data_IF_816619475450
#
_entry.id   IF_816619475450
#
_cell.length_a   1.000
_cell.length_b   1.000
_cell.length_c   1.000
_cell.angle_alpha   90.00
_cell.angle_beta   90.00
_cell.angle_gamma   90.00
#
_symmetry.space_group_name_H-M   'P 1'
#
loop_
_entity.id
_entity.type
_entity.pdbx_description
1 polymer ?
#
# COMPACT_ATOMS: atom_id res chain seq x y z
N UNK A 1 2.41 24.35 10.66
CA UNK A 1 1.41 23.40 10.23
C UNK A 1 1.21 23.68 8.68
N UNK A 2 0.47 22.92 8.34
CA UNK A 2 -0.39 22.92 7.02
C UNK A 2 -1.34 22.15 7.16
N UNK A 3 -2.37 22.34 6.37
CA UNK A 3 -3.60 21.68 5.63
C UNK A 3 -3.29 20.29 4.66
N UNK A 4 -2.47 20.59 3.62
CA UNK A 4 -2.10 19.45 3.20
C UNK A 4 -0.74 18.75 3.59
N UNK A 5 -1.05 17.53 3.82
CA UNK A 5 0.01 16.63 4.73
C UNK A 5 1.10 16.42 4.04
N UNK A 6 1.50 16.41 2.40
CA UNK A 6 2.64 16.24 1.78
C UNK A 6 3.38 17.77 1.85
N UNK A 7 3.05 19.10 1.84
CA UNK A 7 3.65 20.00 2.12
C UNK A 7 3.87 20.01 3.59
N UNK A 8 3.30 19.66 4.75
CA UNK A 8 3.62 19.71 5.96
C UNK A 8 4.64 18.67 5.84
N UNK A 9 5.03 17.36 5.45
CA UNK A 9 5.79 16.34 5.61
C UNK A 9 7.44 17.32 4.66
N UNK A 10 7.46 17.83 4.04
CA UNK A 10 8.38 18.20 2.96
C UNK A 10 8.84 19.46 4.05
N UNK A 11 8.25 20.48 4.78
CA UNK A 11 8.00 21.32 5.33
C UNK A 11 9.23 21.17 6.81
N UNK A 12 8.51 20.11 7.31
CA UNK A 12 9.29 19.78 8.58
C UNK A 12 10.75 19.05 8.90
N UNK A 13 11.01 17.94 7.22
CA UNK A 13 12.22 17.56 6.78
C UNK A 13 13.24 18.69 6.31
N UNK A 14 12.37 19.93 5.93
CA UNK A 14 13.52 20.79 5.67
C UNK A 14 13.97 21.98 6.81
N UNK A 15 12.67 21.75 7.61
CA UNK A 15 13.11 22.55 9.08
C UNK A 15 14.20 22.05 9.85
N UNK A 16 13.92 20.51 9.93
CA UNK A 16 15.23 19.50 10.54
C UNK A 16 16.76 19.72 9.92
N UNK A 17 17.00 19.80 8.64
CA UNK A 17 18.00 19.94 8.19
C UNK A 17 18.58 21.16 7.99
N UNK A 18 17.56 22.49 8.38
CA UNK A 18 18.08 23.86 9.03
C UNK A 18 18.56 23.75 9.84
N UNK A 19 17.48 23.16 11.18
CA UNK A 19 18.30 23.47 12.26
C UNK A 19 18.90 22.57 12.81
N UNK A 20 19.40 21.72 12.31
CA UNK A 20 20.69 20.06 12.53
C UNK A 20 22.12 21.32 11.89
N UNK A 21 22.02 21.69 10.73
CA UNK A 21 22.71 22.79 10.29
C UNK A 21 23.53 24.11 11.14
N UNK A 22 22.48 24.58 11.73
CA UNK A 22 22.94 25.55 12.66
C UNK A 22 22.94 25.15 14.10
N UNK A 23 22.81 24.18 14.34
CA UNK A 23 23.09 23.26 15.91
C UNK A 23 22.31 23.45 16.86
N UNK A 24 20.87 23.44 16.11
CA UNK A 24 19.54 23.26 16.72
C UNK A 24 18.97 22.54 17.19
N UNK A 25 18.45 22.17 18.30
CA UNK A 25 17.86 21.18 19.10
C UNK A 25 16.95 21.44 19.90
N UNK A 26 15.59 21.94 18.94
CA UNK A 26 14.01 22.49 19.26
C UNK A 26 13.45 20.77 19.21
N UNK A 27 12.39 20.80 20.22
CA UNK A 27 11.32 19.67 20.06
C UNK A 27 10.58 20.17 19.08
N UNK A 28 10.00 19.60 18.60
CA UNK A 28 9.10 19.69 17.52
C UNK A 28 7.82 19.06 17.62
N UNK A 29 6.60 19.89 17.65
CA UNK A 29 5.02 19.79 17.54
C UNK A 29 4.61 19.79 16.27
N UNK A 30 3.97 18.66 15.68
CA UNK A 30 3.42 17.93 14.86
C UNK A 30 1.59 17.75 14.99
N UNK A 31 1.48 18.51 13.54
CA UNK A 31 -0.05 18.70 13.26
C UNK A 31 -0.24 18.95 11.78
N UNK A 32 -1.15 18.30 11.07
CA UNK A 32 -2.55 18.77 10.06
C UNK A 32 -3.17 19.88 10.45
N UNK A 33 -3.17 20.87 9.99
CA UNK A 33 -4.46 21.85 10.50
C UNK A 33 -5.55 21.45 9.33
N UNK A 34 -6.57 21.33 10.47
CA UNK A 34 -7.91 21.58 9.64
C UNK A 34 -8.25 20.27 8.88
N UNK A 35 -7.81 19.33 9.13
CA UNK A 35 -7.68 17.94 8.01
C UNK A 35 -9.15 17.79 7.76
N UNK A 36 -10.23 17.73 8.34
CA UNK A 36 -11.20 17.73 8.11
C UNK A 36 -12.08 16.66 9.14
N UNK A 37 -13.28 16.75 9.18
CA UNK A 37 -13.87 15.47 9.47
C UNK A 37 -13.98 14.34 8.99
N UNK A 38 -14.62 13.39 9.83
CA UNK A 38 -15.24 11.79 9.62
C UNK A 38 -13.25 11.15 9.40
N UNK A 39 -13.49 10.06 8.03
CA UNK A 39 -12.44 9.24 8.02
C UNK A 39 -11.58 10.00 7.07
N UNK A 40 -11.58 11.18 6.55
CA UNK A 40 -10.75 11.45 5.58
C UNK A 40 -9.87 12.42 6.79
N UNK A 41 -10.48 13.34 7.65
CA UNK A 41 -9.39 13.83 8.71
C UNK A 41 -8.62 12.93 9.40
N UNK A 42 -9.02 11.62 10.10
CA UNK A 42 -8.23 10.59 10.31
C UNK A 42 -6.99 10.15 9.37
N UNK A 43 -7.10 10.05 7.99
CA UNK A 43 -6.43 9.60 6.95
C UNK A 43 -5.22 10.93 6.50
N UNK A 44 -5.92 11.95 6.33
CA UNK A 44 -4.89 12.94 6.38
C UNK A 44 -3.88 13.29 7.73
N UNK A 45 -4.67 13.20 8.75
CA UNK A 45 -3.87 13.23 10.07
C UNK A 45 -2.46 12.26 10.07
N UNK A 46 -3.40 10.91 9.56
CA UNK A 46 -2.37 9.43 10.24
C UNK A 46 -1.54 9.37 9.04
N UNK A 47 -1.50 10.15 7.59
CA UNK A 47 -0.34 10.54 6.77
C UNK A 47 0.68 11.15 6.97
N UNK A 48 0.09 12.34 7.10
CA UNK A 48 0.98 13.82 7.64
C UNK A 48 2.10 13.49 8.75
N UNK A 49 1.22 13.37 10.07
CA UNK A 49 2.06 12.63 10.75
C UNK A 49 2.60 11.79 11.15
N UNK A 50 2.21 10.48 10.92
CA UNK A 50 2.89 8.86 10.39
C UNK A 50 4.03 9.16 9.87
N UNK A 51 3.94 9.37 8.48
CA UNK A 51 5.20 9.70 7.39
C UNK A 51 6.43 10.07 8.49
N UNK A 52 5.89 11.66 9.27
CA UNK A 52 7.33 12.41 10.06
C UNK A 52 7.96 11.35 11.31
N UNK A 53 6.68 10.68 12.09
CA UNK A 53 6.90 9.58 12.95
C UNK A 53 7.75 8.65 12.48
N UNK A 54 7.56 7.97 10.95
CA UNK A 54 8.38 7.16 10.71
C UNK A 54 9.48 7.78 10.20
N UNK A 55 9.81 9.05 9.97
CA UNK A 55 10.99 9.43 10.13
C UNK A 55 12.04 9.89 11.27
N UNK A 56 11.77 8.95 12.24
CA UNK A 56 11.76 9.90 13.58
C UNK A 56 11.90 10.99 13.79
N UNK A 57 11.01 11.95 13.43
CA UNK A 57 10.79 13.36 13.49
C UNK A 57 9.72 13.50 13.99
N UNK A 58 9.50 14.27 15.78
CA UNK A 58 8.08 14.88 16.43
C UNK A 58 8.41 14.58 17.62
N UNK A 59 7.88 15.27 18.57
CA UNK A 59 8.10 15.09 20.28
C UNK A 59 6.97 15.19 20.76
N UNK A 60 5.68 15.59 19.74
CA UNK A 60 4.30 16.44 20.18
C UNK A 60 3.47 15.79 19.07
N UNK A 61 2.15 15.78 19.12
CA UNK A 61 1.31 15.89 17.85
C UNK A 61 0.53 15.88 18.42
N UNK A 62 -0.18 16.73 17.68
CA UNK A 62 -1.88 17.29 17.61
C UNK A 62 -2.61 17.06 16.49
N UNK A 63 -3.88 16.01 16.64
CA UNK A 63 -4.55 15.57 15.40
C UNK A 63 -5.97 16.70 15.70
N UNK A 64 -6.19 17.56 14.29
CA UNK A 64 -7.36 18.61 14.04
C UNK A 64 -8.37 18.02 13.17
N UNK A 65 -9.39 17.99 13.92
CA UNK A 65 -10.44 17.33 13.07
C UNK A 65 -11.65 18.50 12.87
N UNK A 66 -12.72 18.21 12.21
CA UNK A 66 -14.16 19.30 11.97
C UNK A 66 -14.84 18.86 13.69
N UNK A 67 -14.36 18.06 14.26
CA UNK A 67 -15.06 17.37 15.58
C UNK A 67 -15.34 17.87 16.86
N UNK A 68 -15.72 17.20 17.69
CA UNK A 68 -15.39 17.98 19.24
C UNK A 68 -14.31 16.84 19.67
N UNK A 69 -13.43 17.93 20.20
CA UNK A 69 -12.02 17.83 21.40
C UNK A 69 -11.81 16.18 21.40
N UNK A 70 -13.05 15.82 22.14
CA UNK A 70 -13.12 14.39 23.02
C UNK A 70 -12.86 13.39 22.02
N UNK A 71 -13.11 13.20 20.16
CA UNK A 71 -12.80 12.56 19.32
C UNK A 71 -11.91 12.94 18.71
N UNK A 72 -10.69 13.45 18.63
CA UNK A 72 -9.24 14.21 18.58
C UNK A 72 -8.40 13.29 19.45
N UNK A 73 -8.43 13.25 20.46
CA UNK A 73 -7.42 12.45 21.50
C UNK A 73 -7.30 11.03 21.37
N UNK A 74 -8.06 10.12 21.06
CA UNK A 74 -8.08 9.19 20.99
C UNK A 74 -7.37 8.43 19.31
N UNK A 75 -7.61 9.58 18.44
CA UNK A 75 -6.55 9.24 17.11
C UNK A 75 -5.48 9.37 17.24
N UNK A 76 -5.04 10.70 18.46
CA UNK A 76 -3.39 10.81 18.29
C UNK A 76 -3.14 9.94 19.22
N UNK A 77 -3.56 9.29 20.44
CA UNK A 77 -3.26 8.38 21.38
C UNK A 77 -2.92 6.93 20.08
N UNK A 78 -3.70 6.80 19.33
CA UNK A 78 -3.60 5.93 18.50
C UNK A 78 -2.72 5.66 17.72
N UNK A 79 -2.53 6.93 17.05
CA UNK A 79 -1.28 7.39 16.21
C UNK A 79 0.36 7.34 16.77
N UNK A 80 0.22 7.31 18.24
CA UNK A 80 1.49 8.02 19.29
C UNK A 80 1.78 6.27 19.65
N UNK A 81 0.86 5.41 20.03
CA UNK A 81 0.61 3.95 20.41
C UNK A 81 1.17 2.95 19.43
N UNK A 82 0.87 3.24 17.99
CA UNK A 82 1.41 2.32 17.00
C UNK A 82 3.23 1.90 16.92
N UNK A 83 3.45 3.10 17.63
CA UNK A 83 5.33 3.02 17.73
C UNK A 83 5.88 1.90 19.34
N UNK A 84 4.93 1.53 19.63
CA UNK A 84 4.73 1.20 20.96
C UNK A 84 5.57 -0.54 20.57
N UNK A 85 6.44 -0.75 21.31
CA UNK A 85 7.53 -2.24 20.87
C UNK A 85 7.76 -2.72 19.48
N UNK A 86 8.19 -1.46 19.20
CA UNK A 86 8.71 -1.85 17.83
C UNK A 86 9.98 -1.54 17.68
N UNK A 87 10.98 -1.70 18.92
CA UNK A 87 11.89 -1.64 19.41
C UNK A 87 12.72 -3.04 19.07
N UNK A 88 12.06 -3.56 18.77
CA UNK A 88 12.85 -5.25 18.57
C UNK A 88 11.99 -5.53 16.67
N UNK A 89 12.55 -4.57 16.39
CA UNK A 89 12.27 -4.65 14.49
C UNK A 89 13.72 -5.11 14.14
N UNK A 90 13.39 -5.88 12.75
CA UNK A 90 14.90 -6.16 12.47
C UNK A 90 15.64 -5.08 11.63
N UNK A 91 16.95 -5.52 11.95
CA UNK A 91 17.44 -4.47 11.39
C UNK A 91 17.44 -3.99 9.94
N UNK A 92 17.05 -2.84 9.54
CA UNK A 92 17.01 -2.26 8.37
C UNK A 92 18.52 -1.73 8.37
N UNK A 93 18.85 -2.09 7.08
CA UNK A 93 20.22 -1.67 6.17
C UNK A 93 20.44 -0.12 5.83
N UNK A 94 21.61 0.65 6.62
CA UNK A 94 21.64 1.67 6.50
C UNK A 94 21.78 1.84 4.90
N UNK A 95 21.44 3.50 4.27
CA UNK A 95 21.87 3.84 2.93
C UNK A 95 22.74 5.31 3.66
N UNK A 96 24.09 5.22 2.55
CA UNK A 96 24.73 5.90 2.49
C UNK A 96 24.62 7.59 2.18
N UNK A 97 23.48 7.64 1.24
CA UNK A 97 23.01 8.56 0.50
C UNK A 97 21.86 8.16 -0.37
N UNK A 98 20.59 8.99 0.47
CA UNK A 98 19.02 8.74 0.03
C UNK A 98 19.16 9.02 -1.81
N UNK A 99 18.78 8.50 -2.54
CA UNK A 99 18.44 8.16 -3.86
C UNK A 99 16.98 9.82 -4.40
N UNK A 100 16.47 9.56 -3.26
CA UNK A 100 16.04 10.90 -3.72
C UNK A 100 15.55 12.21 -2.89
N UNK A 101 15.40 13.27 -3.40
CA UNK A 101 15.07 14.21 -2.75
C UNK A 101 14.06 14.43 -1.76
N UNK A 102 14.26 14.97 -0.28
CA UNK A 102 13.14 14.50 0.57
C UNK A 102 12.40 15.45 0.84
N UNK A 103 12.51 16.36 0.16
CA UNK A 103 11.95 18.02 0.44
C UNK A 103 11.14 18.09 -0.79
N UNK A 104 11.38 17.54 -1.69
CA UNK A 104 10.55 17.33 -3.48
C UNK A 104 9.92 16.59 -4.22
N UNK A 105 8.87 16.53 -3.95
CA UNK A 105 8.17 15.39 -4.49
C UNK A 105 8.49 15.22 -6.17
N UNK A 106 9.06 13.67 -6.04
CA UNK A 106 9.24 13.28 -7.30
C UNK A 106 8.66 11.39 -7.44
N UNK A 107 8.00 11.58 -8.00
CA UNK A 107 7.07 9.87 -8.57
C UNK A 107 8.23 9.36 -9.17
N UNK A 108 8.91 8.13 -8.52
CA UNK A 108 9.68 7.21 -8.85
C UNK A 108 9.20 6.85 -10.41
N UNK A 109 9.89 6.55 -11.48
CA UNK A 109 10.04 5.85 -12.70
C UNK A 109 9.88 4.25 -12.40
N UNK A 110 8.41 4.31 -13.11
CA UNK A 110 8.22 3.22 -13.67
C UNK A 110 7.79 2.56 -15.19
N UNK A 111 7.47 1.57 -15.55
CA UNK A 111 7.01 1.35 -16.78
C UNK A 111 5.45 1.27 -16.99
N UNK A 112 4.83 1.19 -17.61
CA UNK A 112 3.39 0.74 -17.62
C UNK A 112 3.08 -0.97 -17.83
N UNK A 113 2.40 -1.49 -17.09
CA UNK A 113 1.77 -3.20 -17.27
C UNK A 113 0.38 -3.13 -17.65
N UNK A 114 -0.19 -3.36 -18.31
CA UNK A 114 -1.85 -3.15 -18.16
C UNK A 114 -1.82 -2.23 -16.97
N UNK A 115 -1.55 -0.90 -17.56
CA UNK A 115 -2.71 0.06 -16.31
C UNK A 115 -1.59 0.32 -15.52
N UNK A 116 -1.08 -0.60 -14.88
CA UNK A 116 0.10 -0.47 -12.99
C UNK A 116 1.32 0.47 -13.74
N UNK A 117 1.66 1.38 -13.29
CA UNK A 117 2.44 2.01 -13.51
C UNK A 117 2.62 3.06 -14.63
N UNK A 118 3.96 3.70 -14.86
CA UNK A 118 3.94 4.85 -15.90
C UNK A 118 3.32 6.30 -15.26
N UNK A 119 2.26 6.10 -16.20
CA UNK A 119 1.47 7.71 -16.11
C UNK A 119 0.77 7.32 -15.30
N UNK A 120 -0.06 6.38 -14.86
CA UNK A 120 -1.33 5.49 -14.00
C UNK A 120 -1.36 6.07 -12.89
N UNK A 121 -2.90 6.36 -12.23
CA UNK A 121 -3.09 6.86 -10.63
C UNK A 121 -2.22 5.32 -10.20
N UNK A 122 -1.52 5.34 -8.57
CA UNK A 122 -1.88 4.12 -8.35
C UNK A 122 -3.26 3.03 -8.12
N UNK A 123 -3.27 1.68 -8.53
CA UNK A 123 -4.29 1.12 -8.68
C UNK A 123 -4.77 0.06 -6.78
N UNK A 124 -5.64 -0.14 -6.56
CA UNK A 124 -6.00 -0.91 -5.86
C UNK A 124 -6.24 -2.41 -5.84
N UNK A 125 -6.20 -3.00 -5.02
CA UNK A 125 -6.07 -4.70 -4.74
C UNK A 125 -6.97 -4.60 -3.98
N UNK A 126 -7.84 -5.61 -4.24
CA UNK A 126 -8.85 -6.42 -3.03
C UNK A 126 -8.58 -7.27 -2.81
N UNK A 127 -8.62 -8.00 -1.68
CA UNK A 127 -7.98 -9.37 -1.15
C UNK A 127 -9.14 -10.23 -0.63
N UNK A 128 -9.61 -10.81 -1.63
CA UNK A 128 -10.62 -11.92 -1.54
C UNK A 128 -9.96 -13.52 -1.81
N UNK A 129 -8.58 -14.15 -1.05
CA UNK A 129 -8.40 -14.99 -1.30
C UNK A 129 -8.79 -16.39 -0.04
N UNK A 130 -9.70 -15.16 1.14
CA UNK A 130 -10.22 -15.79 2.53
C UNK A 130 -11.66 -15.75 2.08
N UNK A 131 -12.37 -15.41 0.78
CA UNK A 131 -13.88 -15.49 0.23
C UNK A 131 -14.37 -16.51 -0.53
N UNK A 132 -15.68 -17.12 -0.64
CA UNK A 132 -16.15 -17.91 -1.32
C UNK A 132 -16.95 -17.18 -2.10
N UNK A 133 -16.32 -16.68 -3.46
CA UNK A 133 -17.43 -16.27 -4.51
C UNK A 133 -17.77 -17.33 -5.04
N UNK A 134 -19.30 -17.33 -4.97
CA UNK A 134 -20.36 -18.34 -5.88
C UNK A 134 -21.26 -17.59 -7.22
N UNK A 135 -20.66 -16.68 -7.07
CA UNK A 135 -21.71 -16.12 -7.99
C UNK A 135 -21.19 -14.61 -8.11
N UNK A 136 -21.56 -13.57 -9.41
CA UNK A 136 -21.53 -12.36 -9.87
C UNK A 136 -21.99 -11.05 -8.46
N UNK A 137 -22.88 -11.68 -8.11
CA UNK A 137 -23.57 -10.41 -6.72
C UNK A 137 -22.34 -10.70 -5.52
N UNK A 138 -21.51 -11.70 -5.43
CA UNK A 138 -20.54 -11.12 -4.65
C UNK A 138 -19.28 -10.61 -4.65
N UNK A 139 -19.16 -10.10 -5.63
CA UNK A 139 -18.33 -8.66 -6.07
C UNK A 139 -19.09 -7.00 -5.60
N UNK A 140 -20.35 -7.53 -5.33
CA UNK A 140 -20.55 -5.87 -5.23
C UNK A 140 -20.09 -4.95 -3.95
N UNK A 141 -19.31 -5.68 -2.66
CA UNK A 141 -18.66 -4.96 -2.28
C UNK A 141 -17.38 -4.39 -2.86
N UNK A 142 -16.92 -5.11 -4.19
CA UNK A 142 -15.97 -4.69 -4.54
C UNK A 142 -15.97 -3.57 -6.00
N UNK A 143 -17.00 -3.12 -6.06
CA UNK A 143 -17.63 -1.88 -6.21
C UNK A 143 -18.16 -2.94 -7.81
N UNK A 144 -18.93 -3.83 -8.02
CA UNK A 144 -18.87 -4.43 -9.36
C UNK A 144 -20.32 -5.09 -8.90
N UNK A 145 -21.66 -4.38 -10.08
CA UNK A 145 -22.84 -5.24 -10.04
C UNK A 145 -23.34 -5.62 -11.58
N UNK A 146 -23.41 -6.72 -11.12
CA UNK A 146 -23.75 -7.55 -12.61
C UNK A 146 -25.59 -7.62 -12.98
N UNK A 147 -25.86 -6.64 -13.66
CA UNK A 147 -26.94 -6.68 -14.38
C UNK A 147 -27.80 -7.97 -15.47
N UNK A 148 -28.36 -9.28 -14.83
CA UNK A 148 -28.29 -10.32 -15.74
C UNK A 148 -29.35 -10.27 -17.00
N UNK A 149 -30.70 -8.92 -17.01
CA UNK A 149 -31.24 -8.99 -17.89
C UNK A 149 -30.66 -8.61 -19.58
N UNK A 150 -29.35 -7.50 -18.98
CA UNK A 150 -28.43 -7.16 -20.06
C UNK A 150 -27.21 -7.79 -20.92
N UNK A 151 -26.95 -8.60 -19.51
CA UNK A 151 -25.23 -9.09 -19.68
C UNK A 151 -24.23 -8.51 -19.48
N UNK A 152 -24.82 -7.43 -18.38
CA UNK A 152 -23.42 -6.32 -18.41
C UNK A 152 -23.15 -6.28 -16.82
N UNK A 153 -21.56 -5.61 -16.43
CA UNK A 153 -21.35 -5.32 -15.39
C UNK A 153 -21.43 -3.77 -15.49
N UNK A 154 -21.87 -3.11 -14.04
CA UNK A 154 -21.69 -1.77 -13.96
C UNK A 154 -20.73 -1.23 -13.07
N UNK A 155 -19.57 -0.55 -12.81
CA UNK A 155 -18.40 -0.28 -12.27
C UNK A 155 -19.27 0.80 -11.79
N UNK A 156 -18.93 0.64 -10.02
CA UNK A 156 -19.23 2.20 -8.97
C UNK A 156 -17.52 2.80 -9.20
N UNK A 157 -17.72 4.28 -8.54
CA UNK A 157 -16.49 4.93 -8.30
C UNK A 157 -15.23 4.48 -7.04
N UNK A 158 -15.92 3.71 -6.32
CA UNK A 158 -15.03 2.91 -5.43
C UNK A 158 -14.71 1.08 -6.35
N UNK A 159 -14.78 1.07 -7.37
CA UNK A 159 -14.29 -0.24 -7.94
C UNK A 159 -13.11 -0.65 -7.85
N UNK A 160 -12.36 -1.75 -7.14
CA UNK A 160 -10.67 -1.78 -7.39
C UNK A 160 -10.66 -2.45 -8.91
N UNK A 161 -9.24 -2.04 -8.83
CA UNK A 161 -9.02 -2.35 -10.55
C UNK A 161 -8.07 -3.72 -10.37
N UNK A 162 -8.04 -4.64 -9.69
CA UNK A 162 -7.46 -6.08 -9.00
C UNK A 162 -7.96 -6.32 -7.91
N UNK A 163 -8.36 -8.38 -7.67
CA UNK A 163 -9.06 -9.02 -6.92
C UNK A 163 -7.94 -9.98 -6.76
N UNK A 164 -7.16 -10.46 -5.56
CA UNK A 164 -6.80 -11.16 -5.69
C UNK A 164 -7.35 -12.34 -4.77
N UNK A 165 -7.50 -13.79 -5.24
CA UNK A 165 -8.25 -15.05 -5.18
C UNK A 165 -7.64 -15.91 -4.55
N UNK A 166 -6.10 -15.71 -4.77
CA UNK A 166 -5.23 -17.19 -4.26
C UNK A 166 -5.74 -18.55 -4.71
N UNK A 167 -6.57 -19.68 -3.93
CA UNK A 167 -6.83 -20.80 -4.91
C UNK A 167 -8.06 -20.78 -5.04
N UNK A 168 -8.96 -19.32 -5.04
CA UNK A 168 -10.30 -19.77 -5.05
C UNK A 168 -10.63 -19.45 -6.71
N UNK A 169 -11.11 -19.94 -7.43
CA UNK A 169 -11.42 -20.26 -8.91
C UNK A 169 -13.06 -19.17 -9.08
N UNK A 170 -12.97 -18.19 -10.10
CA UNK A 170 -14.26 -17.44 -9.95
C UNK A 170 -15.31 -18.93 -10.69
N UNK A 171 -16.27 -18.89 -10.60
CA UNK A 171 -17.47 -19.70 -11.42
C UNK A 171 -18.05 -18.74 -12.01
N UNK A 172 -17.64 -17.96 -12.56
CA UNK A 172 -17.81 -16.74 -14.06
C UNK A 172 -16.81 -15.87 -14.63
N UNK A 173 -16.65 -15.05 -15.89
CA UNK A 173 -16.06 -14.53 -16.32
C UNK A 173 -15.63 -13.57 -15.87
N UNK A 174 -14.41 -13.01 -15.39
CA UNK A 174 -13.98 -11.90 -14.56
C UNK A 174 -14.38 -10.36 -14.93
N UNK A 175 -15.05 -9.30 -14.64
CA UNK A 175 -15.55 -8.28 -15.92
C UNK A 175 -14.23 -7.84 -16.41
N UNK A 176 -14.58 -7.48 -17.56
CA UNK A 176 -13.37 -6.58 -18.26
C UNK A 176 -12.40 -5.16 -17.76
N UNK A 177 -13.34 -4.90 -16.61
CA UNK A 177 -12.81 -3.55 -15.69
C UNK A 177 -11.71 -4.40 -14.68
N UNK A 178 -11.96 -5.66 -14.38
CA UNK A 178 -11.05 -6.52 -13.30
C UNK A 178 -10.11 -6.92 -13.69
N UNK A 179 -9.13 -7.51 -12.97
CA UNK A 179 -7.70 -8.31 -12.95
C UNK A 179 -7.89 -9.30 -11.74
N UNK A 180 -8.27 -10.46 -12.30
CA UNK A 180 -7.75 -11.40 -11.11
C UNK A 180 -6.45 -11.97 -11.40
N UNK A 181 -6.27 -12.08 -9.76
CA UNK A 181 -4.62 -12.58 -9.64
C UNK A 181 -4.91 -14.09 -8.82
N UNK A 182 -4.53 -14.83 -9.55
CA UNK A 182 -4.12 -16.19 -8.54
C UNK A 182 -2.96 -16.39 -7.94
N UNK A 183 -2.66 -17.36 -7.13
CA UNK A 183 -1.45 -18.09 -6.50
C UNK A 183 -1.11 -19.08 -7.65
N UNK A 184 0.25 -19.01 -8.23
CA UNK A 184 0.74 -19.53 -9.94
C UNK A 184 0.05 -20.81 -9.81
N UNK A 185 0.22 -21.84 -9.27
CA UNK A 185 -0.37 -23.29 -9.20
C UNK A 185 -1.86 -23.39 -9.88
N UNK A 186 -3.02 -22.37 -9.22
CA UNK A 186 -3.99 -22.17 -9.09
C UNK A 186 -4.15 -21.70 -11.23
N UNK A 187 -3.36 -20.21 -11.09
CA UNK A 187 -3.05 -20.07 -12.34
C UNK A 187 -3.08 -21.01 -13.86
N UNK A 188 -2.29 -21.54 -13.21
CA UNK A 188 -1.79 -22.43 -14.37
C UNK A 188 -2.62 -23.94 -14.96
N UNK A 189 -3.42 -23.84 -13.78
CA UNK A 189 -4.49 -25.16 -14.07
C UNK A 189 -5.96 -24.28 -14.90
N UNK A 190 -6.34 -23.19 -14.47
CA UNK A 190 -7.37 -22.40 -15.28
C UNK A 190 -7.74 -22.73 -16.82
N UNK A 191 -8.98 -23.20 -16.96
CA UNK A 191 -9.21 -23.50 -18.27
C UNK A 191 -9.27 -22.27 -19.20
N UNK A 192 -9.39 -21.20 -18.52
CA UNK A 192 -9.76 -19.53 -19.39
C UNK A 192 -9.37 -18.29 -18.26
N UNK A 193 -8.12 -18.47 -19.11
CA UNK A 193 -7.11 -17.76 -18.61
C UNK A 193 -7.67 -15.57 -19.11
N UNK A 194 -8.54 -15.38 -19.36
CA UNK A 194 -8.85 -14.32 -19.85
C UNK A 194 -9.17 -12.93 -18.60
N UNK A 195 -8.61 -11.92 -18.59
CA UNK A 195 -8.03 -11.24 -17.37
C UNK A 195 -7.65 -11.73 -15.91
N UNK A 196 -6.77 -12.86 -16.20
CA UNK A 196 -6.35 -13.82 -15.18
C UNK A 196 -4.91 -13.62 -15.15
N UNK A 197 -4.48 -13.72 -13.84
CA UNK A 197 -3.03 -13.32 -13.64
C UNK A 197 -2.25 -14.06 -12.40
N UNK A 198 -1.01 -14.51 -13.05
CA UNK A 198 -0.27 -15.62 -11.48
C UNK A 198 0.66 -14.80 -10.79
N UNK A 199 0.64 -14.87 -9.67
CA UNK A 199 1.46 -14.50 -8.92
C UNK A 199 1.91 -15.69 -8.09
N UNK A 200 3.40 -15.19 -8.42
CA UNK A 200 4.75 -15.83 -7.71
C UNK A 200 5.18 -15.22 -6.88
N UNK A 201 6.05 -16.58 -6.09
CA UNK A 201 6.89 -16.14 -4.85
C UNK A 201 8.55 -16.04 -6.07
N UNK A 202 9.04 -14.79 -5.40
CA UNK A 202 10.57 -15.17 -5.94
C UNK A 202 11.60 -15.98 -6.71
N UNK A 203 11.47 -17.31 -5.96
CA UNK A 203 12.21 -18.64 -5.95
C UNK A 203 10.90 -19.53 -7.40
N UNK A 204 9.73 -18.97 -6.99
CA UNK A 204 8.42 -19.97 -8.15
C UNK A 204 8.95 -19.06 -9.61
N UNK A 205 9.31 -17.70 -9.42
CA UNK A 205 9.25 -16.97 -10.75
C UNK A 205 10.65 -17.20 -11.32
N UNK A 206 11.93 -17.85 -10.62
CA UNK A 206 12.97 -18.12 -11.54
C UNK A 206 12.92 -19.09 -12.04
N UNK A 207 12.05 -20.38 -11.52
CA UNK A 207 12.26 -21.37 -12.18
C UNK A 207 10.45 -22.14 -12.70
N UNK A 208 9.69 -20.97 -12.96
CA UNK A 208 8.47 -20.91 -13.66
C UNK A 208 8.95 -21.57 -15.21
N UNK A 209 8.15 -22.27 -15.77
CA UNK A 209 8.44 -22.78 -16.93
C UNK A 209 7.31 -22.52 -17.80
N UNK A 210 5.91 -21.52 -17.12
CA UNK A 210 4.87 -21.41 -17.78
C UNK A 210 4.78 -20.02 -16.81
N UNK A 211 4.11 -18.68 -18.07
CA UNK A 211 4.07 -17.23 -17.65
C UNK A 211 2.94 -16.68 -18.40
N UNK A 212 2.39 -15.76 -17.96
CA UNK A 212 1.63 -14.88 -18.42
C UNK A 212 2.27 -14.02 -19.70
N UNK A 213 1.72 -13.82 -20.96
CA UNK A 213 2.20 -13.10 -21.84
C UNK A 213 1.90 -11.35 -21.40
N UNK A 214 1.03 -11.41 -20.57
CA UNK A 214 0.66 -9.56 -20.50
C UNK A 214 1.01 -9.12 -19.08
N UNK A 215 1.11 -9.84 -18.05
CA UNK A 215 0.76 -9.56 -16.27
C UNK A 215 1.72 -10.55 -15.81
N UNK A 216 2.65 -10.42 -15.16
CA UNK A 216 3.14 -11.46 -14.03
C UNK A 216 3.28 -10.80 -12.86
N UNK A 217 2.63 -11.46 -11.70
CA UNK A 217 3.12 -10.10 -9.88
C UNK A 217 4.41 -11.39 -9.92
N UNK A 218 5.40 -10.97 -8.91
CA UNK A 218 6.38 -10.98 -7.93
C UNK A 218 6.28 -10.72 -6.84
N UNK A 219 5.85 -11.60 -6.11
CA UNK A 219 6.51 -10.83 -4.31
C UNK A 219 7.80 -10.43 -4.22
N UNK A 220 8.13 -9.35 -3.62
CA UNK A 220 9.54 -9.77 -3.04
C UNK A 220 9.64 -8.60 -1.85
N UNK A 221 10.59 -8.88 -1.06
CA UNK A 221 11.18 -8.14 -0.14
C UNK A 221 12.45 -8.01 0.07
N UNK A 222 13.05 -7.54 0.60
CA UNK A 222 14.84 -6.81 0.58
C UNK A 222 15.13 -7.54 0.36
N UNK A 223 15.26 -9.08 1.25
CA UNK A 223 15.89 -9.93 0.85
C UNK A 223 16.07 -10.27 -0.38
N UNK A 224 15.51 -10.66 -0.80
CA UNK A 224 14.44 -11.49 -2.83
C UNK A 224 15.13 -11.08 -3.03
N UNK A 225 16.04 -9.27 -3.48
CA UNK A 225 16.27 -8.94 -4.69
C UNK A 225 17.85 -9.43 -5.04
N UNK A 226 17.91 -10.49 -5.08
CA UNK A 226 19.59 -11.41 -5.60
C UNK A 226 19.78 -11.17 -7.05
N UNK A 227 20.83 -11.34 -7.14
CA UNK A 227 21.17 -10.78 -9.06
C UNK A 227 20.72 -11.81 -9.95
N UNK A 228 20.11 -13.03 -9.56
CA UNK A 228 19.37 -13.88 -10.43
C UNK A 228 18.13 -13.39 -10.78
N UNK A 229 17.47 -12.87 -9.73
CA UNK A 229 16.05 -12.48 -9.83
C UNK A 229 16.20 -10.89 -10.53
N UNK A 230 16.99 -10.35 -10.30
CA UNK A 230 17.29 -8.27 -10.90
C UNK A 230 17.40 -8.94 -12.45
N UNK A 231 18.14 -9.72 -12.59
CA UNK A 231 18.25 -9.79 -14.52
C UNK A 231 17.10 -10.34 -15.31
N UNK A 232 16.35 -10.96 -14.63
CA UNK A 232 15.10 -11.87 -15.30
C UNK A 232 13.92 -10.99 -15.32
N UNK A 233 13.94 -9.73 -13.89
CA UNK A 233 12.67 -8.92 -13.78
C UNK A 233 13.01 -7.64 -14.48
N UNK A 234 14.49 -7.31 -14.35
CA UNK A 234 14.75 -5.74 -15.01
C UNK A 234 14.25 -5.43 -16.64
N UNK A 235 14.33 -6.45 -17.38
CA UNK A 235 13.89 -6.33 -18.61
C UNK A 235 12.68 -7.07 -19.41
N UNK A 236 11.97 -7.46 -17.96
CA UNK A 236 10.46 -8.73 -18.31
C UNK A 236 9.69 -7.24 -18.22
N UNK A 237 9.38 -6.78 -19.07
CA UNK A 237 7.63 -5.86 -19.49
C UNK A 237 6.24 -6.34 -19.30
N UNK A 238 6.26 -7.62 -18.79
CA UNK A 238 4.43 -8.64 -18.46
C UNK A 238 5.11 -8.62 -16.95
N UNK A 239 6.12 -7.87 -16.30
CA UNK A 239 6.40 -7.97 -14.67
C UNK A 239 5.87 -7.30 -14.11
N UNK A 240 4.95 -6.98 -13.12
CA UNK A 240 5.08 -6.33 -11.66
C UNK A 240 5.29 -6.52 -10.29
N UNK A 241 5.85 -5.84 -9.40
CA UNK A 241 5.89 -6.20 -8.25
C UNK A 241 5.48 -6.45 -7.29
N UNK A 242 4.92 -7.05 -6.38
CA UNK A 242 4.29 -6.65 -5.43
C UNK A 242 5.24 -6.61 -4.17
N UNK A 243 5.57 -5.35 -3.04
CA UNK A 243 6.57 -5.31 -2.41
C UNK A 243 5.83 -5.72 -0.96
N UNK A 244 6.02 -6.76 -0.51
CA UNK A 244 5.83 -7.33 0.73
C UNK A 244 6.86 -7.20 2.05
N UNK A 245 6.39 -7.15 3.51
CA UNK A 245 7.39 -7.23 4.04
C UNK A 245 6.71 -7.84 5.57
N UNK A 246 7.85 -8.45 6.67
CA UNK A 246 7.21 -9.15 7.71
C UNK A 246 7.58 -8.01 9.37
N UNK A 247 8.10 -6.88 8.57
CA UNK A 247 9.23 -6.35 9.10
C UNK A 247 8.41 -5.44 10.61
N UNK A 248 8.26 -4.82 11.34
CA UNK A 248 7.38 -4.43 12.85
C UNK A 248 7.95 -3.30 12.25
N UNK A 249 9.00 -2.45 11.73
CA UNK A 249 9.09 -1.22 11.12
C UNK A 249 9.50 -1.57 9.56
N UNK A 250 7.74 -1.88 9.10
CA UNK A 250 7.96 -2.54 7.92
C UNK A 250 7.97 -1.17 6.58
N UNK A 251 7.05 0.15 6.99
CA UNK A 251 7.31 1.38 6.06
C UNK A 251 8.94 1.37 5.87
N UNK A 252 9.36 1.63 6.62
CA UNK A 252 11.06 1.69 6.94
C UNK A 252 11.68 0.52 5.75
N UNK A 253 11.45 -0.70 6.32
CA UNK A 253 11.64 -1.49 5.49
C UNK A 253 11.81 -1.24 4.08
N UNK A 254 10.31 -1.29 3.49
CA UNK A 254 9.68 -1.34 2.48
C UNK A 254 10.56 0.18 1.54
N UNK A 255 11.04 1.53 1.87
CA UNK A 255 11.03 2.27 1.60
C UNK A 255 12.47 1.90 1.37
N UNK A 256 13.05 1.06 2.19
CA UNK A 256 14.98 0.78 1.90
C UNK A 256 14.61 -0.02 0.55
N UNK A 257 13.81 -1.25 0.59
CA UNK A 257 13.83 -1.63 -0.55
C UNK A 257 13.53 -0.55 -2.08
N UNK A 258 12.44 0.02 -2.15
CA UNK A 258 12.24 1.15 -2.86
C UNK A 258 13.84 1.47 -3.55
N UNK A 259 14.81 2.30 -2.40
CA UNK A 259 16.31 2.82 -2.73
C UNK A 259 16.93 1.70 -3.22
N UNK A 260 16.90 0.43 -2.95
CA UNK A 260 17.61 -0.81 -3.28
C UNK A 260 17.19 -0.64 -5.43
N UNK A 261 15.90 -0.36 -5.01
CA UNK A 261 15.16 -0.43 -6.63
C UNK A 261 15.61 0.29 -7.71
N UNK A 262 15.93 1.66 -6.94
CA UNK A 262 16.13 3.07 -7.72
C UNK A 262 17.53 2.76 -8.10
N UNK A 263 18.47 1.90 -6.78
CA UNK A 263 19.82 2.23 -6.95
C UNK A 263 20.62 0.97 -8.49
N UNK A 264 19.62 -0.18 -8.59
CA UNK A 264 19.45 -1.29 -9.63
C UNK A 264 18.86 -0.54 -10.77
N UNK A 265 18.25 0.67 -10.81
CA UNK A 265 17.54 0.76 -12.13
C UNK A 265 16.29 -0.05 -12.43
N UNK A 266 15.94 -0.95 -11.87
CA UNK A 266 14.65 -2.01 -11.70
C UNK A 266 13.58 -0.60 -11.57
N UNK A 267 12.93 -0.30 -13.07
CA UNK A 267 11.96 0.79 -13.14
C UNK A 267 10.43 -0.48 -13.29
N UNK A 268 10.24 -1.96 -12.82
CA UNK A 268 8.52 -2.25 -13.05
C UNK A 268 8.44 -1.78 -11.72
N UNK A 269 7.17 -1.53 -12.27
CA UNK A 269 5.65 -1.21 -11.43
C UNK A 269 5.89 -2.34 -10.54
N UNK A 270 5.44 -1.29 -8.81
CA UNK A 270 5.18 -2.19 -7.95
C UNK A 270 3.86 -1.81 -6.65
N UNK A 271 3.10 -2.38 -5.99
CA UNK A 271 2.44 -2.29 -5.37
C UNK A 271 2.71 -2.90 -4.32
N UNK A 272 1.91 -2.10 -3.53
CA UNK A 272 2.56 -1.93 -1.26
C UNK A 272 1.98 -2.79 -0.58
N UNK A 273 2.13 -3.79 -0.35
CA UNK A 273 1.03 -4.62 0.36
C UNK A 273 1.39 -4.68 1.75
N UNK A 274 0.42 -4.21 2.33
CA UNK A 274 0.79 -4.70 4.12
C UNK A 274 -0.30 -5.88 4.66
N UNK A 275 0.11 -6.68 5.38
CA UNK A 275 -0.58 -7.41 6.02
C UNK A 275 -0.50 -7.11 7.41
N UNK A 276 -2.56 -7.05 7.89
CA UNK A 276 -2.95 -6.57 9.09
C UNK A 276 -3.10 -7.90 10.52
N UNK A 277 -3.04 -8.34 11.39
CA UNK A 277 -3.81 -9.29 12.28
C UNK A 277 -4.34 -8.65 13.45
N UNK A 278 -5.23 -9.29 13.43
CA UNK A 278 -6.46 -8.44 14.96
C UNK A 278 -5.99 -7.04 14.95
N UNK A 279 -6.89 -6.34 14.65
CA UNK A 279 -6.54 -5.28 14.77
C UNK A 279 -8.22 -4.59 14.68
N UNK A 280 -8.44 -3.15 15.36
CA UNK A 280 -9.82 -2.64 15.32
C UNK A 280 -9.79 -2.03 13.96
N UNK A 281 -11.23 -1.54 13.26
CA UNK A 281 -11.08 -0.59 12.18
C UNK A 281 -10.38 0.62 11.90
N UNK A 282 -10.54 0.89 13.35
CA UNK A 282 -10.08 2.33 13.25
C UNK A 282 -8.67 2.72 13.66
N UNK A 283 -7.87 1.31 14.05
CA UNK A 283 -6.22 1.00 13.85
C UNK A 283 -6.11 1.10 12.81
N UNK A 284 -6.74 0.18 12.25
CA UNK A 284 -6.01 -0.67 10.55
C UNK A 284 -6.17 1.27 9.64
N UNK A 285 -7.48 1.78 9.95
CA UNK A 285 -7.78 2.66 8.65
C UNK A 285 -6.36 3.92 9.17
N UNK A 286 -5.59 4.10 10.67
CA UNK A 286 -4.80 5.30 10.53
C UNK A 286 -3.47 4.35 10.81
N UNK A 287 -3.37 3.19 10.33
CA UNK A 287 -2.12 2.44 10.61
C UNK A 287 -1.56 2.53 8.74
N UNK A 288 -2.96 1.75 8.30
CA UNK A 288 -2.52 1.65 6.96
C UNK A 288 -2.37 3.03 5.70
N UNK A 289 -3.22 4.39 6.24
CA UNK A 289 -2.68 5.83 5.72
C UNK A 289 -1.94 5.89 6.16
N UNK A 290 -0.85 5.72 7.15
CA UNK A 290 0.85 6.19 7.35
C UNK A 290 1.63 4.79 6.59
N UNK A 291 1.25 3.72 6.61
CA UNK A 291 2.26 3.24 5.88
C UNK A 291 2.54 3.31 4.28
N UNK A 292 1.18 3.09 3.90
CA UNK A 292 0.83 3.31 2.30
C UNK A 292 1.00 5.10 1.96
N UNK A 293 0.72 5.58 3.01
CA UNK A 293 0.55 7.53 2.62
C UNK A 293 1.89 7.84 2.78
N UNK A 294 2.87 7.25 3.69
CA UNK A 294 4.29 8.15 3.74
C UNK A 294 5.13 7.53 2.43
N UNK A 295 4.72 6.06 1.76
CA UNK A 295 5.64 5.67 0.57
C UNK A 295 5.17 6.38 -0.53
N UNK A 296 3.72 6.96 -0.52
CA UNK A 296 2.90 7.56 -1.74
C UNK A 296 3.81 9.08 -1.64
N UNK A 297 4.34 9.54 -0.70
CA UNK A 297 4.55 11.03 -0.24
C UNK A 297 6.41 10.86 -0.58
N UNK A 298 6.22 10.02 -0.68
CA UNK A 298 8.16 9.53 -0.96
C UNK A 298 8.02 9.60 -2.60
N UNK A 299 7.10 9.68 -3.03
CA UNK A 299 6.46 9.02 -4.60
C UNK A 299 6.98 7.70 -5.38
N UNK A 300 6.84 6.65 -4.17
CA UNK A 300 7.07 5.26 -4.20
C UNK A 300 5.18 4.34 -4.27
N UNK A 301 5.48 3.37 -5.07
CA UNK A 301 4.12 2.35 -5.32
C UNK A 301 3.55 3.07 -6.37
N UNK A 302 2.74 2.37 -7.09
CA UNK A 302 1.90 2.36 -8.46
C UNK A 302 1.00 1.25 -8.24
N UNK A 303 0.59 0.98 -6.92
CA UNK A 303 -0.67 0.60 -6.38
C UNK A 303 -0.44 0.07 -4.98
N UNK A 304 -1.49 -0.22 -4.06
CA UNK A 304 -1.92 -0.92 -2.59
C UNK A 304 -2.57 -2.24 -2.54
N UNK A 305 -2.32 -2.27 -1.52
CA UNK A 305 -2.72 -4.13 -1.22
C UNK A 305 -2.93 -4.21 0.58
N UNK A 306 -3.82 -3.84 0.84
CA UNK A 306 -4.41 -4.25 2.28
C UNK A 306 -4.94 -5.48 2.89
N UNK A 307 -3.99 -6.36 2.81
CA UNK A 307 -4.40 -7.75 3.84
C UNK A 307 -4.81 -7.60 5.26
N UNK A 308 -6.25 -7.95 5.37
CA UNK A 308 -6.36 -8.16 6.94
C UNK A 308 -6.59 -9.50 7.13
N UNK A 309 -6.05 -10.48 8.63
CA UNK A 309 -6.81 -11.43 8.94
C UNK A 309 -7.39 -11.07 10.51
N UNK A 310 -8.57 -11.28 10.43
CA UNK A 310 -9.42 -11.17 11.93
C UNK A 310 -9.75 -9.26 12.56
N UNK A 311 -10.20 -8.90 12.10
CA UNK A 311 -11.28 -7.50 13.14
C UNK A 311 -11.30 -7.77 14.08
N UNK A 312 -11.06 -7.35 15.15
CA UNK A 312 -11.89 -7.19 16.45
C UNK A 312 -13.34 -6.50 16.16
N UNK A 313 -14.23 -7.47 16.46
CA UNK A 313 -15.50 -7.72 16.51
C UNK A 313 -16.31 -6.31 17.33
N UNK A 314 -15.75 -6.09 18.22
CA UNK A 314 -15.58 -4.62 18.73
C UNK A 314 -16.38 -3.05 17.88
N UNK A 315 -15.77 -3.60 16.91
CA UNK A 315 -15.99 -2.41 15.62
C UNK A 315 -17.33 -2.65 14.81
N UNK A 316 -17.61 -3.99 14.51
CA UNK A 316 -19.28 -4.32 13.75
C UNK A 316 -20.14 -3.87 13.90
N UNK A 317 -20.14 -3.17 15.35
CA UNK A 317 -21.62 -2.13 15.81
C UNK A 317 -21.64 -0.82 14.87
N UNK A 318 -20.10 -0.49 14.16
CA UNK A 318 -20.60 0.93 13.12
C UNK A 318 -20.79 0.33 11.56
N UNK A 319 -21.49 -0.35 11.63
CA UNK A 319 -21.66 -0.98 10.27
C UNK A 319 -21.62 0.02 9.09
N UNK A 320 -20.21 0.11 8.56
CA UNK A 320 -19.45 1.18 7.58
C UNK A 320 -18.29 0.01 7.30
N UNK A 321 -18.40 -0.35 6.33
CA UNK A 321 -17.65 -1.17 5.33
C UNK A 321 -16.51 -0.16 5.09
N UNK A 322 -14.96 -1.47 5.11
CA UNK A 322 -13.89 -0.86 4.40
C UNK A 322 -14.04 -1.02 2.51
N UNK A 323 -14.38 0.13 2.19
CA UNK A 323 -14.77 0.97 1.17
C UNK A 323 -13.64 0.79 0.53
N UNK A 324 -12.22 0.14 -0.26
CA UNK A 324 -11.15 0.51 -0.62
C UNK A 324 -10.35 1.81 -0.69
#
# INVERSE_FOLDING_TARGET
>A
KASNSQVMVQAYRLLINKMEAEGMNYPLHLGVTEAGGGEDGRIKSALGIGALLEDGIGDTIRVSLTEDPEFEAPVAIALANRYKGREKHKPIKEVDESPIDPFVYNRRKSFEVLSIGGGNVPRVVADYSKRKITSQRDLIDNGYTYDEPSDKWNLSDIAADLIYLGKNVLPFNCPNGLKAIYDFETWKELENNYNSYPIFLSKEFLDANKKSNELNFVIVGINDLSESLISKIKNDKTVGLILETENLHGMAEQRRTFFELIEKEITNPVIIKRNYFIITFEDLQLYSSTDFGALLIDGFGDGVWLSVDGLNSESEKSGTYIKS
#
